data_IF_036130278105
#
_entry.id   IF_036130278105
#
_cell.length_a   1.000
_cell.length_b   1.000
_cell.length_c   1.000
_cell.angle_alpha   90.00
_cell.angle_beta   90.00
_cell.angle_gamma   90.00
#
_symmetry.space_group_name_H-M   'P 1'
#
loop_
_entity.id
_entity.type
_entity.pdbx_description
1 polymer ?
#
# COMPACT_ATOMS: atom_id res chain seq x y z
N UNK A 1 -10.97 -15.71 16.72
CA UNK A 1 -10.08 -17.19 16.59
C UNK A 1 -9.98 -17.14 15.29
N UNK A 2 -8.78 -17.62 14.86
CA UNK A 2 -8.18 -17.29 13.31
C UNK A 2 -9.03 -18.45 12.26
N UNK A 3 -8.91 -18.33 11.58
CA UNK A 3 -9.46 -19.53 10.43
C UNK A 3 -8.49 -20.50 9.73
N UNK A 4 -8.86 -21.43 9.38
CA UNK A 4 -8.03 -22.21 8.91
C UNK A 4 -7.40 -21.55 7.30
N UNK A 5 -8.04 -20.13 7.02
CA UNK A 5 -7.64 -19.60 5.77
C UNK A 5 -6.35 -18.94 6.45
N UNK A 6 -6.28 -18.07 7.68
CA UNK A 6 -5.62 -17.11 8.49
C UNK A 6 -4.30 -17.71 8.95
N UNK A 7 -4.53 -19.31 9.13
CA UNK A 7 -2.95 -20.45 9.67
C UNK A 7 -2.46 -20.72 7.92
N UNK A 8 -3.29 -20.83 6.88
CA UNK A 8 -2.44 -21.13 5.58
C UNK A 8 -1.53 -19.73 5.22
N UNK A 9 -2.63 -19.01 5.47
CA UNK A 9 -2.03 -17.16 5.00
C UNK A 9 -0.44 -17.30 5.92
N UNK A 10 -0.57 -17.74 7.28
CA UNK A 10 0.56 -17.23 7.92
C UNK A 10 1.54 -18.12 7.58
N UNK A 11 1.53 -19.43 7.19
CA UNK A 11 2.59 -20.41 6.67
C UNK A 11 3.09 -19.87 5.18
N UNK A 12 2.00 -19.33 4.17
CA UNK A 12 2.63 -18.89 2.88
C UNK A 12 3.24 -17.58 3.25
N UNK A 13 2.98 -16.49 4.36
CA UNK A 13 4.24 -15.50 4.44
C UNK A 13 5.27 -15.81 4.83
N UNK A 14 5.35 -16.60 6.20
CA UNK A 14 6.75 -17.01 6.51
C UNK A 14 7.44 -18.12 4.96
N UNK A 15 7.11 -18.64 4.67
CA UNK A 15 7.66 -19.31 3.58
C UNK A 15 8.38 -18.33 2.57
N UNK A 16 7.37 -17.76 1.89
CA UNK A 16 8.04 -17.03 0.85
C UNK A 16 8.83 -15.87 1.27
N UNK A 17 8.68 -15.00 2.90
CA UNK A 17 9.88 -14.46 3.10
C UNK A 17 10.77 -15.34 3.33
N UNK A 18 11.07 -16.39 3.57
CA UNK A 18 12.40 -16.94 4.04
C UNK A 18 13.10 -17.31 2.19
N UNK A 19 12.34 -17.87 1.60
CA UNK A 19 12.97 -18.05 0.23
C UNK A 19 13.59 -16.74 -0.24
N UNK A 20 12.68 -15.03 -0.37
CA UNK A 20 12.98 -13.96 -1.08
C UNK A 20 14.03 -13.31 -0.17
N UNK A 21 13.97 -13.54 1.56
CA UNK A 21 15.74 -13.29 1.96
C UNK A 21 16.40 -13.98 1.90
N UNK A 22 16.64 -14.84 1.75
CA UNK A 22 17.29 -15.87 0.41
C UNK A 22 18.13 -15.17 -0.71
N UNK A 23 16.92 -15.37 -1.39
CA UNK A 23 17.59 -14.69 -3.21
C UNK A 23 17.95 -13.66 -2.59
N UNK A 24 17.59 -12.31 -2.11
CA UNK A 24 18.05 -10.87 -1.47
C UNK A 24 19.50 -11.13 -1.33
N UNK A 25 20.15 -12.18 -0.39
CA UNK A 25 21.03 -12.25 0.27
C UNK A 25 22.01 -12.75 -0.61
N UNK A 26 22.00 -13.69 -1.69
CA UNK A 26 22.62 -14.72 -2.69
C UNK A 26 22.80 -13.34 -3.78
N UNK A 27 22.11 -12.63 -4.12
CA UNK A 27 21.91 -11.75 -5.38
C UNK A 27 23.00 -10.44 -4.90
N UNK A 28 22.74 -10.18 -3.58
CA UNK A 28 23.91 -9.01 -2.90
C UNK A 28 25.42 -10.19 -2.81
N UNK A 29 25.74 -10.85 -2.60
CA UNK A 29 26.86 -11.44 -2.28
C UNK A 29 27.37 -11.81 -3.71
N UNK A 30 26.35 -12.41 -4.39
CA UNK A 30 26.98 -12.96 -6.18
C UNK A 30 26.40 -11.95 -6.66
N UNK A 31 26.60 -10.29 -7.40
CA UNK A 31 26.01 -9.70 -8.76
C UNK A 31 25.86 -10.93 -9.53
N UNK A 32 24.64 -11.11 -9.82
CA UNK A 32 24.20 -12.72 -10.53
C UNK A 32 24.70 -11.74 -12.04
N UNK A 33 25.58 -12.42 -12.74
CA UNK A 33 25.81 -11.98 -14.44
C UNK A 33 25.00 -12.27 -15.51
N UNK A 34 24.02 -12.61 -14.89
CA UNK A 34 22.73 -13.65 -15.68
C UNK A 34 22.17 -12.30 -16.76
N UNK A 35 21.63 -13.09 -17.86
CA UNK A 35 21.21 -12.37 -19.24
C UNK A 35 20.20 -10.85 -18.68
N UNK A 36 20.10 -10.35 -19.01
CA UNK A 36 19.05 -8.79 -19.14
C UNK A 36 17.20 -9.81 -19.07
N UNK A 37 17.04 -10.80 -19.66
CA UNK A 37 16.15 -10.88 -19.63
C UNK A 37 15.15 -12.40 -18.18
N UNK A 38 16.68 -12.44 -17.10
CA UNK A 38 16.36 -13.03 -16.42
C UNK A 38 16.55 -12.10 -15.03
N UNK A 39 16.91 -11.40 -15.39
CA UNK A 39 16.80 -10.22 -14.47
C UNK A 39 15.30 -9.46 -14.26
N UNK A 40 15.30 -8.85 -15.24
CA UNK A 40 13.44 -8.57 -15.50
C UNK A 40 12.62 -9.62 -14.89
N UNK A 41 12.68 -11.04 -15.13
CA UNK A 41 11.25 -11.70 -14.67
C UNK A 41 11.58 -12.13 -13.42
N UNK A 42 12.66 -12.37 -12.45
CA UNK A 42 13.16 -12.59 -10.88
C UNK A 42 12.55 -11.03 -10.35
N UNK A 43 12.81 -9.68 -11.44
CA UNK A 43 12.39 -8.61 -10.52
C UNK A 43 10.86 -8.19 -10.12
N UNK A 44 10.42 -8.67 -11.75
CA UNK A 44 8.85 -9.09 -11.64
C UNK A 44 8.10 -10.26 -10.38
N UNK A 45 8.91 -11.04 -10.35
CA UNK A 45 8.45 -11.83 -9.08
C UNK A 45 8.46 -11.11 -7.89
N UNK A 46 9.87 -10.58 -7.59
CA UNK A 46 10.34 -10.14 -6.65
C UNK A 46 9.40 -9.25 -6.18
N UNK A 47 8.77 -8.51 -6.69
CA UNK A 47 7.41 -7.26 -7.15
C UNK A 47 6.30 -7.86 -6.80
N UNK A 48 5.74 -8.64 -7.15
CA UNK A 48 4.77 -9.48 -6.78
C UNK A 48 4.88 -9.75 -5.29
N UNK A 49 5.59 -10.16 -5.34
CA UNK A 49 5.46 -10.84 -3.72
C UNK A 49 5.85 -9.67 -3.20
N UNK A 50 6.41 -8.85 -3.01
CA UNK A 50 6.41 -7.51 -1.94
C UNK A 50 5.19 -6.99 -2.20
N UNK A 51 4.25 -6.49 -2.70
CA UNK A 51 3.08 -6.07 -2.90
C UNK A 51 2.03 -6.74 -2.32
N UNK A 52 2.36 -8.10 -2.55
CA UNK A 52 1.20 -9.63 -1.85
C UNK A 52 1.87 -9.55 -0.32
N UNK A 53 2.82 -9.68 0.30
CA UNK A 53 3.21 -10.23 1.49
C UNK A 53 3.87 -8.79 2.52
N UNK A 54 4.35 -7.90 2.05
CA UNK A 54 4.49 -6.96 2.48
C UNK A 54 3.34 -6.39 3.33
N UNK A 55 2.16 -6.07 2.88
CA UNK A 55 0.60 -5.96 3.71
C UNK A 55 0.55 -6.82 5.16
N UNK A 56 0.90 -8.48 5.11
CA UNK A 56 0.65 -9.11 5.58
C UNK A 56 1.71 -8.73 6.99
N UNK A 57 2.91 -8.73 6.82
CA UNK A 57 3.90 -8.15 7.87
C UNK A 57 4.06 -6.83 8.55
N UNK A 58 2.83 -5.69 7.74
CA UNK A 58 2.47 -4.45 8.20
C UNK A 58 1.64 -4.57 8.82
N UNK A 59 0.69 -5.58 9.00
CA UNK A 59 -0.95 -6.11 9.81
C UNK A 59 0.11 -6.83 11.07
N UNK A 60 0.58 -7.73 10.63
CA UNK A 60 1.41 -8.51 12.40
C UNK A 60 1.94 -7.72 12.98
N UNK A 61 2.72 -6.67 12.62
CA UNK A 61 3.14 -5.31 13.20
C UNK A 61 2.30 -4.64 14.19
N UNK A 62 1.70 -3.72 13.15
CA UNK A 62 0.43 -3.08 13.96
C UNK A 62 -0.34 -3.94 15.19
N UNK A 63 -0.68 -4.77 14.81
CA UNK A 63 -1.49 -5.83 15.64
C UNK A 63 -0.74 -6.06 17.02
N UNK A 64 0.26 -5.57 16.96
CA UNK A 64 0.91 -6.29 18.04
C UNK A 64 1.77 -4.80 18.78
N UNK A 65 0.77 -3.79 18.00
CA UNK A 65 1.43 -2.29 18.89
C UNK A 65 2.28 -1.53 18.47
N UNK A 66 2.98 -1.82 17.41
CA UNK A 66 4.37 -1.47 16.48
C UNK A 66 3.34 0.08 16.03
N UNK A 67 4.98 0.99 15.78
CA UNK A 67 4.44 2.13 15.07
C UNK A 67 5.67 2.61 14.37
N UNK A 68 5.39 3.27 13.46
CA UNK A 68 6.62 3.61 12.31
C UNK A 68 7.06 2.83 11.49
N UNK A 69 6.45 1.41 10.67
CA UNK A 69 7.13 0.42 10.57
C UNK A 69 8.01 0.83 9.15
N UNK A 70 7.74 1.94 8.19
CA UNK A 70 8.89 2.04 7.24
C UNK A 70 9.94 2.23 7.86
N UNK A 71 10.37 2.99 9.18
CA UNK A 71 11.55 3.66 8.96
C UNK A 71 12.09 2.04 10.21
N UNK A 72 10.74 1.89 10.91
CA UNK A 72 11.88 0.86 12.29
C UNK A 72 11.84 -0.44 11.93
N UNK A 73 10.80 -1.16 11.45
CA UNK A 73 10.98 -2.51 11.37
C UNK A 73 10.83 -2.91 9.51
N UNK A 74 10.71 -2.15 8.79
CA UNK A 74 10.44 -3.03 7.49
C UNK A 74 11.98 -3.35 7.11
N UNK A 75 11.48 -4.70 6.45
CA UNK A 75 12.65 -5.44 6.70
C UNK A 75 13.67 -5.41 5.44
N UNK A 76 14.80 -6.04 5.14
CA UNK A 76 15.84 -5.60 4.36
C UNK A 76 15.96 -5.78 2.93
N UNK A 77 15.04 -6.91 2.85
CA UNK A 77 14.80 -7.32 1.91
C UNK A 77 13.98 -7.16 0.85
N UNK A 78 12.47 -6.41 1.27
CA UNK A 78 11.44 -5.76 1.05
C UNK A 78 11.62 -4.14 0.29
N UNK A 79 12.88 -3.59 0.97
CA UNK A 79 13.73 -2.36 0.67
C UNK A 79 14.37 -2.54 -0.16
N UNK A 80 15.24 -3.45 -0.21
CA UNK A 80 16.41 -4.11 -1.31
C UNK A 80 15.52 -4.56 -2.68
N UNK A 81 14.40 -5.23 -2.68
CA UNK A 81 13.32 -5.50 -4.36
C UNK A 81 12.84 -4.35 -4.81
N UNK A 82 12.33 -3.15 -3.84
CA UNK A 82 11.85 -2.06 -4.14
C UNK A 82 13.07 -1.39 -4.86
N UNK A 83 13.68 -1.04 -4.43
CA UNK A 83 15.14 -0.44 -5.08
C UNK A 83 15.21 -0.78 -6.21
N UNK A 84 15.69 -2.07 -6.23
CA UNK A 84 16.24 -2.94 -7.79
C UNK A 84 14.67 -2.62 -8.57
N UNK A 85 13.43 -2.74 -8.15
CA UNK A 85 12.30 -2.46 -9.34
C UNK A 85 12.39 -1.02 -9.83
N UNK A 86 12.95 0.02 -8.63
CA UNK A 86 13.06 1.42 -8.91
C UNK A 86 14.37 1.87 -10.00
N UNK A 87 15.35 1.39 -9.80
CA UNK A 87 16.51 1.20 -10.89
C UNK A 87 15.99 0.73 -12.14
N UNK A 88 15.43 -0.31 -12.67
CA UNK A 88 15.19 -0.95 -13.63
C UNK A 88 14.13 -0.01 -14.03
N UNK A 89 12.94 0.29 -13.61
CA UNK A 89 12.30 1.12 -14.10
C UNK A 89 12.55 2.62 -14.91
N UNK A 90 14.05 2.90 -14.01
CA UNK A 90 14.19 4.06 -14.62
C UNK A 90 15.02 3.88 -16.26
N UNK A 91 15.55 3.22 -16.37
CA UNK A 91 16.07 2.64 -17.67
C UNK A 91 15.48 1.97 -18.60
N UNK A 92 14.33 1.85 -18.32
CA UNK A 92 13.52 1.91 -19.47
C UNK A 92 12.34 2.94 -20.22
N UNK A 93 13.21 3.06 -21.49
CA UNK A 93 12.48 4.86 -22.04
C UNK A 93 10.98 4.02 -22.33
N UNK A 94 9.48 3.71 -21.63
CA UNK A 94 8.46 3.57 -22.40
C UNK A 94 7.12 3.63 -21.73
N UNK A 95 6.06 4.59 -21.82
CA UNK A 95 4.86 4.60 -21.64
C UNK A 95 4.03 3.43 -20.49
N UNK A 96 4.49 4.09 -19.24
CA UNK A 96 4.19 3.17 -17.96
C UNK A 96 2.46 4.02 -17.82
N UNK A 97 2.06 4.95 -18.20
CA UNK A 97 0.81 5.84 -17.83
C UNK A 97 -0.71 4.63 -19.21
N UNK A 98 -0.25 4.03 -20.10
CA UNK A 98 -1.45 3.57 -20.48
C UNK A 98 -2.05 2.24 -19.99
N UNK A 99 -1.82 1.65 -18.65
CA UNK A 99 -2.06 0.30 -18.48
C UNK A 99 -3.15 0.29 -17.42
N UNK A 100 -2.73 1.33 -16.23
CA UNK A 100 -3.40 1.20 -14.96
C UNK A 100 -5.25 1.20 -14.97
N UNK A 101 -5.75 1.53 -15.94
CA UNK A 101 -7.14 1.41 -15.70
C UNK A 101 -7.46 0.44 -16.28
N UNK A 102 -6.70 -1.06 -16.95
CA UNK A 102 -6.94 -2.42 -17.57
C UNK A 102 -7.11 -3.27 -16.03
N UNK A 103 -8.17 -4.13 -15.56
CA UNK A 103 -8.27 -4.99 -14.86
C UNK A 103 -7.93 -4.42 -13.15
N UNK A 104 -7.95 -3.02 -12.75
CA UNK A 104 -7.87 -2.98 -11.67
C UNK A 104 -8.50 -3.35 -10.76
N UNK A 105 -9.70 -4.03 -10.88
CA UNK A 105 -10.16 -5.58 -9.49
C UNK A 105 -9.14 -6.27 -9.25
N UNK A 106 -7.94 -6.37 -9.90
CA UNK A 106 -6.84 -7.74 -9.86
C UNK A 106 -5.56 -7.10 -9.71
N UNK A 107 -5.74 -5.60 -9.44
CA UNK A 107 -4.13 -4.81 -9.02
C UNK A 107 -4.11 -5.53 -7.69
N UNK A 108 -2.69 -5.44 -7.71
CA UNK A 108 -1.52 -5.18 -6.11
C UNK A 108 -1.42 -3.64 -6.03
N UNK A 109 -2.45 -3.19 -4.99
CA UNK A 109 -1.56 -2.11 -4.64
C UNK A 109 0.18 -1.74 -4.58
N UNK A 110 0.29 -1.12 -5.50
CA UNK A 110 1.88 -0.40 -5.90
C UNK A 110 2.76 -0.31 -5.01
N UNK A 111 2.15 0.65 -3.69
CA UNK A 111 2.84 1.07 -2.85
C UNK A 111 2.86 -0.02 -1.97
N UNK A 112 3.74 -0.96 -1.41
CA UNK A 112 3.43 -2.03 -0.51
C UNK A 112 3.53 -1.74 0.84
N UNK A 113 4.12 -0.58 1.23
CA UNK A 113 3.69 -0.05 2.35
C UNK A 113 2.57 0.95 2.72
N UNK A 114 1.49 0.88 1.84
CA UNK A 114 0.23 1.52 1.90
C UNK A 114 -0.45 1.46 2.91
N UNK A 115 -0.50 0.19 3.72
CA UNK A 115 -1.33 -0.35 4.80
C UNK A 115 0.04 0.29 6.12
N UNK A 116 1.04 0.64 6.46
CA UNK A 116 1.83 1.16 7.00
C UNK A 116 1.44 2.34 7.52
N UNK A 117 0.68 3.39 6.12
CA UNK A 117 0.72 4.91 6.72
C UNK A 117 -1.04 4.35 6.62
N UNK A 118 -2.11 3.31 6.11
CA UNK A 118 -3.04 3.95 7.16
C UNK A 118 -3.05 3.23 8.43
N UNK A 119 -2.41 2.92 8.67
CA UNK A 119 -2.18 2.64 10.44
C UNK A 119 -1.49 3.69 11.24
N UNK A 120 -0.58 4.58 10.53
CA UNK A 120 -0.15 5.65 11.15
C UNK A 120 -1.11 7.15 10.98
N UNK A 121 -2.40 6.92 9.79
CA UNK A 121 -3.29 7.63 9.86
C UNK A 121 -4.27 7.46 11.29
N UNK A 122 -4.23 6.37 11.14
CA UNK A 122 -5.64 6.00 12.32
C UNK A 122 -4.82 6.53 13.79
N UNK A 123 -3.62 6.26 13.80
CA UNK A 123 -3.20 6.63 15.23
C UNK A 123 -3.02 7.99 15.45
N UNK A 124 -3.19 8.43 14.39
CA UNK A 124 -2.61 10.35 14.07
C UNK A 124 -4.41 10.49 14.93
N UNK A 125 -5.48 9.87 13.82
CA UNK A 125 -7.16 10.05 14.48
C UNK A 125 -7.21 9.93 16.32
N UNK A 126 -6.96 8.73 16.35
CA UNK A 126 -6.97 8.37 17.79
C UNK A 126 -6.46 9.57 18.50
N UNK A 127 -4.93 9.55 18.16
CA UNK A 127 -3.91 11.20 19.02
C UNK A 127 -5.63 12.13 19.37
N UNK A 128 -5.76 12.88 18.06
CA UNK A 128 -6.79 13.85 17.61
C UNK A 128 -7.97 14.20 18.81
N UNK A 129 -9.10 12.61 19.00
CA UNK A 129 -10.00 12.59 20.09
C UNK A 129 -9.25 12.19 21.27
N UNK A 130 -8.03 12.48 21.53
CA UNK A 130 -7.36 12.77 22.87
C UNK A 130 -6.96 14.29 22.98
N UNK A 131 -6.61 15.09 22.32
CA UNK A 131 -5.86 16.57 21.78
C UNK A 131 -6.22 16.72 20.81
N UNK A 132 -7.57 17.72 21.23
CA UNK A 132 -8.25 18.13 20.16
C UNK A 132 -7.39 18.87 19.23
N UNK A 133 -6.77 19.64 19.85
CA UNK A 133 -5.83 20.60 18.72
C UNK A 133 -4.29 20.77 18.42
N UNK A 134 -3.63 19.32 18.35
CA UNK A 134 -2.84 19.27 17.22
C UNK A 134 -2.63 19.60 15.70
N UNK A 135 -2.40 20.61 15.78
CA UNK A 135 -1.85 21.03 14.35
C UNK A 135 -1.04 19.96 13.70
N UNK A 136 -0.14 19.60 14.11
CA UNK A 136 0.77 18.75 13.39
C UNK A 136 0.59 17.46 12.69
N UNK A 137 -0.59 16.63 13.69
CA UNK A 137 -1.27 15.13 13.15
C UNK A 137 -2.60 15.95 12.48
N UNK A 138 -3.34 16.97 12.42
CA UNK A 138 -3.89 17.79 11.19
C UNK A 138 -3.22 17.64 9.68
N UNK A 139 -2.01 18.37 10.01
CA UNK A 139 -1.06 18.15 9.05
C UNK A 139 -0.87 17.37 7.95
N UNK A 140 -0.25 15.92 8.85
CA UNK A 140 0.00 14.67 8.89
C UNK A 140 -1.33 14.35 7.94
N UNK A 141 -2.71 13.86 8.45
CA UNK A 141 -3.51 13.02 8.05
C UNK A 141 -4.11 14.22 6.47
N UNK A 142 -4.02 15.18 6.70
CA UNK A 142 -4.46 16.29 5.07
C UNK A 142 -3.44 15.67 3.85
N UNK A 143 -2.11 15.47 4.30
CA UNK A 143 -0.70 15.04 3.72
C UNK A 143 -1.29 13.48 3.10
N UNK A 144 -1.89 12.53 4.19
CA UNK A 144 -1.82 11.62 3.97
C UNK A 144 -3.33 11.47 2.83
N UNK A 145 -4.36 12.01 3.41
CA UNK A 145 -5.60 12.63 2.22
C UNK A 145 -5.11 12.80 0.70
N UNK A 146 -4.12 13.73 0.70
CA UNK A 146 -3.65 13.94 -1.05
C UNK A 146 -2.76 12.92 -1.06
N UNK A 147 -2.11 12.07 -0.20
CA UNK A 147 -1.08 10.97 -1.07
C UNK A 147 -2.17 9.79 -1.77
N UNK A 148 -3.35 9.81 -0.95
CA UNK A 148 -3.77 8.53 -1.17
C UNK A 148 -5.09 9.20 -2.34
N UNK A 149 -5.72 10.49 -2.40
CA UNK A 149 -6.10 10.54 -3.94
C UNK A 149 -5.39 10.08 -5.10
N UNK A 150 -3.46 10.68 -4.87
CA UNK A 150 -2.69 10.55 -5.81
C UNK A 150 -2.72 9.00 -6.32
N UNK A 151 -2.76 8.17 -5.19
CA UNK A 151 -2.60 6.73 -5.37
C UNK A 151 -4.05 6.71 -6.58
N UNK A 152 -5.37 7.39 -5.82
CA UNK A 152 -6.77 6.72 -6.64
C UNK A 152 -6.56 7.29 -8.09
N UNK A 153 -6.00 8.76 -8.56
CA UNK A 153 -5.89 9.23 -9.74
C UNK A 153 -5.22 8.36 -10.58
N UNK A 154 -3.77 7.84 -10.35
CA UNK A 154 -2.99 7.00 -10.61
C UNK A 154 -3.02 5.37 -10.92
N UNK A 155 -4.48 4.78 -10.80
CA UNK A 155 -5.10 3.86 -10.65
C UNK A 155 -3.96 2.65 -9.27
N UNK A 156 -3.18 3.20 -8.86
CA UNK A 156 -1.99 2.53 -7.99
C UNK A 156 -2.24 1.89 -7.00
N UNK A 157 -3.73 1.73 -6.57
CA UNK A 157 -4.25 1.15 -5.23
C UNK A 157 -5.02 0.22 -5.06
N UNK A 158 -5.61 -0.56 -4.91
CA UNK A 158 -6.32 -1.97 -4.94
C UNK A 158 -7.66 -1.75 -4.42
N UNK A 159 -8.66 -1.78 -5.53
CA UNK A 159 -10.31 -1.50 -5.50
C UNK A 159 -10.50 -1.95 -3.63
N UNK A 160 -9.62 -3.39 -3.20
CA UNK A 160 -10.17 -3.88 -1.61
C UNK A 160 -9.54 -2.37 -0.71
N UNK A 161 -9.30 -1.64 -0.63
CA UNK A 161 -9.32 -0.65 0.12
C UNK A 161 -11.06 -0.09 0.59
N UNK A 162 -11.72 -0.07 -0.56
CA UNK A 162 -13.08 0.24 -0.59
C UNK A 162 -13.94 -1.02 0.34
N UNK A 163 -13.82 -2.00 0.95
CA UNK A 163 -14.35 -2.90 1.45
C UNK A 163 -14.48 -2.56 2.52
N UNK A 164 -16.02 -2.48 2.87
CA UNK A 164 -16.87 -2.26 4.49
C UNK A 164 -16.14 -2.50 5.61
N UNK A 165 -15.40 -3.33 5.71
CA UNK A 165 -14.87 -3.65 7.13
C UNK A 165 -12.88 -3.13 7.22
N UNK A 166 -12.24 -2.51 5.92
CA UNK A 166 -11.48 -2.33 5.43
C UNK A 166 -10.84 -1.01 6.97
N UNK A 167 -9.85 -1.04 7.72
CA UNK A 167 -8.98 -0.01 8.27
C UNK A 167 -9.14 1.06 7.14
N UNK A 168 -9.23 1.27 5.69
CA UNK A 168 -8.91 2.32 4.99
C UNK A 168 -10.37 3.00 5.03
N UNK A 169 -11.52 2.51 5.31
CA UNK A 169 -12.90 2.97 5.39
C UNK A 169 -13.18 3.44 6.89
N UNK A 170 -12.65 2.33 7.55
CA UNK A 170 -12.07 3.21 9.20
C UNK A 170 -11.62 4.26 9.69
N UNK A 171 -10.53 4.85 8.50
CA UNK A 171 -9.60 5.99 8.76
C UNK A 171 -10.31 6.99 8.14
N UNK A 172 -11.17 6.88 7.34
CA UNK A 172 -11.99 7.76 6.37
C UNK A 172 -12.99 8.18 6.92
N UNK A 173 -14.04 7.47 7.96
CA UNK A 173 -14.91 7.76 8.67
C UNK A 173 -14.13 8.72 10.04
N UNK A 174 -13.62 8.48 10.26
CA UNK A 174 -12.60 8.85 11.74
C UNK A 174 -12.05 10.57 11.11
N UNK A 175 -11.23 10.63 10.18
CA UNK A 175 -10.93 11.43 9.31
C UNK A 175 -11.91 12.99 8.91
N UNK A 176 -13.32 11.96 8.50
CA UNK A 176 -14.44 12.85 8.03
C UNK A 176 -15.07 13.42 9.33
N UNK A 177 -15.03 12.96 10.60
CA UNK A 177 -15.64 13.11 11.96
C UNK A 177 -14.54 14.24 11.99
N UNK A 178 -13.61 14.10 12.16
CA UNK A 178 -12.40 15.13 12.78
C UNK A 178 -12.35 16.60 11.96
N UNK A 179 -12.34 16.56 10.73
CA UNK A 179 -13.03 17.57 9.56
C UNK A 179 -13.85 18.37 9.44
N UNK A 180 -14.98 17.35 10.12
CA UNK A 180 -16.66 17.84 10.17
C UNK A 180 -17.40 17.95 9.11
N UNK A 181 -18.55 17.85 9.08
CA UNK A 181 -19.82 17.59 7.92
C UNK A 181 -20.06 18.45 7.13
N UNK A 182 -19.26 19.58 6.77
CA UNK A 182 -18.95 20.45 5.70
C UNK A 182 -17.81 20.43 5.20
N UNK A 183 -16.49 19.34 5.42
CA UNK A 183 -15.43 18.97 4.64
C UNK A 183 -15.38 19.30 3.26
N UNK A 184 -15.41 19.47 2.94
CA UNK A 184 -15.30 19.08 0.93
C UNK A 184 -13.55 19.13 0.83
N UNK A 185 -13.48 18.35 -0.53
CA UNK A 185 -11.94 17.74 -0.88
C UNK A 185 -12.44 16.94 -2.29
N UNK A 186 -11.47 16.65 -3.05
CA UNK A 186 -11.20 15.92 -4.30
C UNK A 186 -11.74 14.49 -3.90
N UNK A 187 -10.55 14.33 -2.59
CA UNK A 187 -11.13 12.91 -1.85
C UNK A 187 -12.29 12.53 -1.51
N UNK A 188 -13.02 13.62 -0.79
CA UNK A 188 -14.23 13.91 0.21
C UNK A 188 -15.07 13.80 -1.23
N UNK A 189 -15.07 14.39 -2.43
CA UNK A 189 -16.38 13.97 -3.28
C UNK A 189 -15.99 12.57 -4.29
N UNK A 190 -14.98 12.11 -4.10
CA UNK A 190 -15.01 10.90 -4.14
C UNK A 190 -15.15 9.75 -3.21
N UNK A 191 -15.33 9.90 -2.40
CA UNK A 191 -15.66 9.06 -1.25
C UNK A 191 -16.78 9.26 -0.79
N UNK A 192 -17.46 10.22 -1.21
CA UNK A 192 -19.00 10.41 -0.49
C UNK A 192 -19.97 9.50 -1.50
N UNK A 193 -19.63 9.15 -2.72
CA UNK A 193 -20.70 8.49 -3.42
C UNK A 193 -20.20 6.73 -3.96
N UNK A 194 -20.75 6.26 -3.11
CA UNK A 194 -20.31 4.57 -3.87
C UNK A 194 -20.60 4.32 -4.46
N UNK A 195 -20.91 4.59 -5.57
CA UNK A 195 -20.98 4.58 -7.26
C UNK A 195 -19.74 4.95 -7.64
N UNK A 196 -19.23 5.65 -7.10
CA UNK A 196 -17.39 5.85 -7.65
C UNK A 196 -16.79 4.69 -7.62
N UNK A 197 -16.67 4.11 -6.54
CA UNK A 197 -16.19 2.96 -5.86
C UNK A 197 -16.29 1.82 -7.37
N UNK A 198 -17.60 1.46 -7.44
CA UNK A 198 -17.76 0.58 -8.55
C UNK A 198 -17.33 1.30 -10.14
N UNK A 199 -17.45 1.99 -10.28
CA UNK A 199 -16.62 3.00 -11.33
C UNK A 199 -15.10 3.11 -11.63
N UNK A 200 -14.34 3.04 -10.19
CA UNK A 200 -13.25 2.78 -9.85
C UNK A 200 -12.51 1.32 -10.09
N UNK A 201 -13.21 0.54 -9.72
CA UNK A 201 -13.15 -1.08 -9.79
C UNK A 201 -12.63 -1.48 -11.30
N UNK A 202 -13.81 -0.83 -12.43
CA UNK A 202 -13.87 -0.91 -13.83
C UNK A 202 -13.05 -0.38 -14.92
N UNK A 203 -12.34 0.42 -13.90
CA UNK A 203 -11.15 1.62 -14.85
C UNK A 203 -12.02 2.36 -15.04
N UNK A 204 -13.62 2.94 -14.98
CA UNK A 204 -14.07 3.88 -15.83
C UNK A 204 -14.58 4.67 -14.92
N UNK A 205 -13.89 5.23 -13.92
CA UNK A 205 -13.77 6.77 -13.20
C UNK A 205 -13.23 7.54 -13.25
N UNK A 206 -13.01 8.75 -13.96
CA UNK A 206 -12.78 9.85 -14.46
C UNK A 206 -12.71 11.23 -13.44
N UNK A 207 -11.45 11.13 -12.72
CA UNK A 207 -10.85 11.92 -11.78
C UNK A 207 -10.69 13.42 -12.40
N UNK A 208 -10.91 14.56 -12.10
CA UNK A 208 -11.07 15.74 -11.61
C UNK A 208 -9.27 16.17 -11.83
#
# INVERSE_FOLDING_TARGET
MNTQSDTDVVHFQKTLSSYWEKMVEEVEMKPQKEGAAFRTRWLYGGTTYRRMVEPLAIADYYRDGGKDYVNEKRSKHFKQLEYWWMEESKNATSDINSTHKKNVEAILTIDSCFWAHVEEALLLCQELKVVKENEDALKKLFEFEVYVYELLKDYAVSPDIFLSQCSYIRWWNEYKEIKGSSYTSALANFMNDASNFKQYAVGAYDFP
#
